data_IF_550422770341
#
_entry.id   IF_550422770341
#
_cell.length_a   1.000
_cell.length_b   1.000
_cell.length_c   1.000
_cell.angle_alpha   90.00
_cell.angle_beta   90.00
_cell.angle_gamma   90.00
#
_symmetry.space_group_name_H-M   'P 1'
#
loop_
_entity.id
_entity.type
_entity.pdbx_description
1 polymer ?
#
# COMPACT_ATOMS: atom_id res chain seq x y z
N UNK A 1 9.79 -2.19 -18.23
CA UNK A 1 8.60 -1.28 -17.53
C UNK A 1 8.95 -0.04 -17.87
N UNK A 2 7.76 0.74 -18.08
CA UNK A 2 7.70 2.09 -18.36
C UNK A 2 8.26 3.20 -17.07
N UNK A 3 9.16 4.40 -17.02
CA UNK A 3 9.66 5.10 -16.13
C UNK A 3 8.24 5.49 -15.29
N UNK A 4 7.41 5.43 -15.67
CA UNK A 4 6.10 5.92 -14.94
C UNK A 4 5.97 4.45 -14.37
N UNK A 5 5.50 3.29 -14.48
CA UNK A 5 5.50 2.31 -13.23
C UNK A 5 6.57 1.88 -12.23
N UNK A 6 7.92 2.87 -12.82
CA UNK A 6 8.69 2.58 -11.85
C UNK A 6 8.53 3.41 -10.33
N UNK A 7 7.90 4.72 -11.27
CA UNK A 7 7.44 5.85 -10.23
C UNK A 7 6.17 6.09 -9.13
N UNK A 8 5.50 4.96 -10.11
CA UNK A 8 4.66 4.40 -8.83
C UNK A 8 4.65 3.14 -8.14
N UNK A 9 5.38 2.32 -8.23
CA UNK A 9 5.87 1.46 -7.23
C UNK A 9 7.05 2.03 -6.10
N UNK A 10 7.80 3.31 -6.63
CA UNK A 10 8.72 3.82 -5.89
C UNK A 10 7.64 4.45 -4.37
N UNK A 11 6.56 4.89 -5.48
CA UNK A 11 5.70 5.86 -4.65
C UNK A 11 5.01 5.18 -3.50
N UNK A 12 4.06 3.87 -3.65
CA UNK A 12 3.63 2.93 -3.33
C UNK A 12 4.75 2.64 -1.87
N UNK A 13 5.39 2.18 -2.50
CA UNK A 13 6.31 1.72 -1.44
C UNK A 13 7.05 2.44 -0.29
N UNK A 14 7.24 3.67 -0.81
CA UNK A 14 7.91 5.22 0.28
C UNK A 14 6.55 5.25 1.56
N UNK A 15 5.29 5.61 0.86
CA UNK A 15 4.02 5.84 1.38
C UNK A 15 4.04 4.47 2.65
N UNK A 16 3.71 3.09 1.83
CA UNK A 16 3.59 2.09 2.71
C UNK A 16 4.38 1.73 4.05
N UNK A 17 6.01 2.43 3.70
CA UNK A 17 6.86 2.47 4.66
C UNK A 17 6.32 3.58 5.46
N UNK A 18 6.41 4.98 4.88
CA UNK A 18 5.67 5.99 6.02
C UNK A 18 5.04 5.80 7.14
N UNK A 19 3.77 5.46 6.32
CA UNK A 19 2.03 5.19 6.70
C UNK A 19 2.67 4.36 7.80
N UNK A 20 3.33 3.03 7.40
CA UNK A 20 3.60 2.04 8.40
C UNK A 20 4.43 2.80 9.81
N UNK A 21 5.35 2.97 9.63
CA UNK A 21 5.73 3.55 10.70
C UNK A 21 4.97 4.54 11.78
N UNK A 22 4.19 5.55 10.66
CA UNK A 22 3.32 6.64 11.56
C UNK A 22 2.52 5.34 12.07
N UNK A 23 1.62 4.41 11.66
CA UNK A 23 0.84 3.39 12.70
C UNK A 23 1.65 3.34 13.73
N UNK A 24 2.88 2.37 13.87
CA UNK A 24 3.64 1.73 14.85
C UNK A 24 4.03 2.76 15.80
N UNK A 25 4.27 3.91 15.68
CA UNK A 25 4.81 4.79 16.55
C UNK A 25 3.70 5.96 17.28
N UNK A 26 2.41 5.26 16.80
CA UNK A 26 1.22 5.98 17.17
C UNK A 26 0.99 7.30 16.55
N UNK A 27 2.06 7.88 15.84
CA UNK A 27 1.89 9.49 15.16
C UNK A 27 1.01 9.47 14.24
N UNK A 28 0.33 10.40 14.82
CA UNK A 28 -0.91 10.96 13.50
C UNK A 28 -2.01 9.68 13.62
N UNK A 29 -2.03 8.60 13.75
CA UNK A 29 -3.23 7.66 14.02
C UNK A 29 -3.89 7.82 15.76
N UNK A 30 -4.72 7.97 16.01
CA UNK A 30 -5.50 7.92 17.08
C UNK A 30 -6.88 7.18 16.86
N UNK A 31 -7.16 6.10 17.09
CA UNK A 31 -7.75 5.08 17.85
C UNK A 31 -9.18 5.19 18.53
N UNK A 32 -9.46 6.06 19.11
CA UNK A 32 -10.57 6.63 20.59
C UNK A 32 -11.73 6.28 19.97
N UNK A 33 -11.99 6.71 18.46
CA UNK A 33 -13.50 6.58 18.36
C UNK A 33 -14.47 4.51 18.61
N UNK A 34 -12.76 3.94 18.79
CA UNK A 34 -13.19 1.98 18.96
C UNK A 34 -13.56 1.98 20.36
N UNK A 35 -13.43 3.07 21.59
CA UNK A 35 -13.95 2.96 22.72
C UNK A 35 -13.04 2.15 23.58
N UNK A 36 -13.99 0.75 23.78
CA UNK A 36 -13.16 -0.46 24.84
C UNK A 36 -12.44 -1.06 24.10
N UNK A 37 -12.25 -1.14 22.55
CA UNK A 37 -11.99 -2.31 21.77
C UNK A 37 -10.56 -1.60 21.00
N UNK A 38 -10.50 -0.34 21.25
CA UNK A 38 -8.81 0.28 21.11
C UNK A 38 -7.90 -0.57 21.41
N UNK A 39 -7.57 -1.65 22.12
CA UNK A 39 -6.30 -2.59 22.41
C UNK A 39 -6.29 -3.68 21.37
N UNK A 40 -7.20 -3.93 21.27
CA UNK A 40 -7.35 -5.12 20.33
C UNK A 40 -7.10 -4.77 18.62
N UNK A 41 -7.42 -3.82 18.23
CA UNK A 41 -7.45 -3.00 17.14
C UNK A 41 -6.39 -2.72 16.78
N UNK A 42 -5.91 -1.45 17.59
CA UNK A 42 -4.24 -1.14 18.01
C UNK A 42 -3.75 -1.80 17.57
N UNK A 43 -3.58 -3.82 18.25
CA UNK A 43 -2.61 -4.67 17.86
C UNK A 43 -2.60 -4.64 16.66
N UNK A 44 -4.12 -5.37 16.05
CA UNK A 44 -4.07 -6.35 15.02
C UNK A 44 -3.55 -4.93 13.46
N UNK A 45 -3.70 -3.56 13.72
CA UNK A 45 -3.51 -2.98 12.96
C UNK A 45 -1.95 -2.32 13.08
N UNK A 46 -1.40 -3.06 13.89
CA UNK A 46 0.03 -3.00 14.51
C UNK A 46 1.10 -3.96 13.39
N UNK A 47 0.40 -5.30 13.64
CA UNK A 47 0.98 -6.34 12.93
C UNK A 47 0.71 -5.90 11.01
N UNK A 48 -0.74 -5.41 10.87
CA UNK A 48 -0.23 -5.16 9.16
C UNK A 48 0.43 -3.87 9.00
N UNK A 49 0.75 -3.31 9.83
CA UNK A 49 1.66 -1.87 9.69
C UNK A 49 3.21 -2.73 9.81
N UNK A 50 3.32 -3.64 10.47
CA UNK A 50 4.77 -4.08 10.46
C UNK A 50 4.86 -4.77 9.27
N UNK A 51 3.91 -5.38 8.66
CA UNK A 51 4.04 -6.12 7.40
C UNK A 51 4.25 -5.03 6.23
N UNK A 52 3.64 -4.31 5.79
CA UNK A 52 3.25 -3.05 5.18
C UNK A 52 4.80 -2.76 5.13
N UNK A 53 5.44 -1.82 6.13
CA UNK A 53 6.99 -1.66 6.24
C UNK A 53 7.59 -2.77 5.06
N UNK A 54 7.72 -3.94 5.83
CA UNK A 54 8.19 -5.12 4.93
C UNK A 54 8.41 -4.80 3.61
N UNK A 55 6.76 -5.04 3.09
CA UNK A 55 6.84 -5.04 2.05
C UNK A 55 7.14 -4.14 1.30
N UNK A 56 6.82 -2.92 1.54
CA UNK A 56 7.27 -1.50 0.85
C UNK A 56 8.78 -1.55 1.07
N UNK A 57 9.81 -2.16 2.31
CA UNK A 57 11.06 -1.99 1.92
C UNK A 57 11.71 -3.01 0.76
N UNK A 58 10.78 -4.83 0.69
CA UNK A 58 10.83 -5.76 -0.24
C UNK A 58 10.96 -5.03 -1.74
N UNK A 59 10.33 -4.16 -1.89
CA UNK A 59 9.63 -3.06 -3.43
C UNK A 59 10.93 -2.55 -3.67
N UNK A 60 10.78 -1.51 -2.61
CA UNK A 60 12.26 -0.54 -2.91
C UNK A 60 13.59 -1.31 -3.31
N UNK A 61 13.51 -2.48 -2.91
CA UNK A 61 14.79 -3.31 -3.03
C UNK A 61 14.66 -3.72 -4.41
N UNK A 62 13.53 -4.30 -5.24
CA UNK A 62 13.41 -4.20 -6.57
C UNK A 62 13.81 -3.74 -7.69
N UNK A 63 13.22 -2.01 -7.42
CA UNK A 63 13.86 -0.81 -8.14
C UNK A 63 15.09 -0.69 -8.78
N UNK A 64 16.26 -1.25 -8.06
CA UNK A 64 17.61 -1.67 -8.87
C UNK A 64 17.53 -2.30 -9.73
N UNK A 65 16.85 -3.32 -9.57
CA UNK A 65 16.77 -5.09 -10.74
C UNK A 65 15.64 -5.14 -11.54
N UNK A 66 15.26 -3.97 -12.08
CA UNK A 66 14.97 -3.34 -12.89
C UNK A 66 15.28 -3.62 -14.76
N UNK A 67 16.54 -3.56 -14.80
CA UNK A 67 17.31 -3.68 -15.96
C UNK A 67 17.96 -5.19 -16.03
N UNK A 68 17.82 -6.05 -15.26
CA UNK A 68 17.92 -7.35 -15.32
C UNK A 68 17.41 -8.02 -16.41
N UNK A 69 18.05 -8.76 -17.50
CA UNK A 69 17.42 -9.26 -18.60
C UNK A 69 17.18 -10.92 -18.52
N UNK A 70 18.43 -11.02 -17.22
CA UNK A 70 18.24 -12.58 -17.51
C UNK A 70 16.72 -13.25 -16.32
N UNK A 71 16.12 -11.93 -15.04
CA UNK A 71 15.62 -12.10 -13.95
C UNK A 71 14.26 -11.69 -14.52
N UNK A 72 13.74 -11.04 -15.52
CA UNK A 72 12.82 -9.84 -15.88
C UNK A 72 11.77 -10.82 -15.35
N UNK A 73 11.49 -11.78 -15.77
CA UNK A 73 9.88 -12.28 -15.74
C UNK A 73 9.79 -12.70 -14.11
N UNK A 74 10.80 -12.98 -13.34
CA UNK A 74 10.42 -13.51 -11.74
C UNK A 74 10.34 -11.96 -11.13
N UNK A 75 11.12 -11.22 -11.37
CA UNK A 75 10.35 -9.75 -10.53
C UNK A 75 10.02 -9.03 -10.88
N UNK A 76 9.32 -8.90 -12.22
CA UNK A 76 7.60 -8.95 -12.42
C UNK A 76 6.83 -9.51 -11.72
N UNK A 77 6.80 -10.63 -11.86
CA UNK A 77 5.89 -11.71 -10.99
C UNK A 77 6.10 -11.00 -9.27
N UNK A 78 7.24 -11.59 -8.75
CA UNK A 78 7.67 -10.57 -7.30
C UNK A 78 7.10 -9.70 -7.22
N UNK A 79 7.05 -8.69 -7.80
CA UNK A 79 6.50 -7.26 -7.54
C UNK A 79 4.93 -7.46 -7.68
N UNK A 80 4.26 -7.73 -8.79
CA UNK A 80 2.78 -8.13 -8.96
C UNK A 80 1.91 -8.82 -7.69
N UNK A 81 2.99 -10.12 -6.67
CA UNK A 81 2.80 -10.93 -5.76
C UNK A 81 2.53 -9.51 -4.85
N UNK A 82 4.03 -8.65 -4.34
CA UNK A 82 3.52 -8.08 -2.79
C UNK A 82 2.95 -6.84 -3.41
N UNK A 83 2.74 -6.67 -4.17
CA UNK A 83 1.87 -5.86 -4.54
C UNK A 83 0.30 -5.88 -4.47
N UNK A 84 0.02 -7.25 -4.78
CA UNK A 84 -1.15 -8.02 -4.17
C UNK A 84 -1.84 -8.27 -2.85
N UNK A 85 -0.62 -8.45 -2.24
CA UNK A 85 -0.48 -8.86 -1.10
C UNK A 85 -0.68 -7.23 0.12
N UNK A 86 0.40 -6.34 -0.65
CA UNK A 86 -0.08 -5.08 -0.16
C UNK A 86 -1.65 -4.40 0.03
N UNK A 87 -2.22 -4.46 -1.25
CA UNK A 87 -3.62 -4.34 -1.58
C UNK A 87 -4.35 -4.97 -0.65
N UNK A 88 -4.49 -6.09 -0.15
CA UNK A 88 -5.29 -7.27 0.15
C UNK A 88 -5.28 -6.36 1.66
N UNK A 89 -3.81 -6.43 2.39
CA UNK A 89 -3.54 -5.98 4.13
C UNK A 89 -4.31 -4.45 3.37
N UNK A 90 -4.36 -3.63 2.88
CA UNK A 90 -5.07 -2.43 3.23
C UNK A 90 -6.47 -2.18 3.01
N UNK A 91 -6.74 -3.65 3.00
CA UNK A 91 -8.53 -3.27 2.70
C UNK A 91 -9.40 -3.59 4.19
N UNK A 92 -9.00 -4.27 4.62
CA UNK A 92 -9.82 -4.02 6.01
C UNK A 92 -9.29 -3.13 7.00
N UNK A 93 -7.97 -2.14 6.98
CA UNK A 93 -7.93 -0.85 7.10
C UNK A 93 -8.82 0.06 6.76
N UNK A 94 -9.00 0.30 5.55
CA UNK A 94 -10.18 1.04 4.46
C UNK A 94 -11.35 1.23 5.09
N UNK A 95 -11.47 -0.35 5.11
CA UNK A 95 -12.99 -0.73 6.00
C UNK A 95 -13.11 0.06 7.26
N UNK A 96 -12.15 -0.66 8.05
CA UNK A 96 -12.11 0.43 9.21
C UNK A 96 -12.12 2.49 9.78
N UNK A 97 -11.64 3.14 8.73
CA UNK A 97 -11.63 4.08 8.67
C UNK A 97 -12.69 4.64 8.52
N UNK A 98 -13.08 3.95 7.16
CA UNK A 98 -14.70 4.72 6.38
C UNK A 98 -15.98 4.18 7.07
N UNK A 99 -16.06 3.02 8.06
CA UNK A 99 -16.96 2.41 8.67
C UNK A 99 -17.21 2.81 10.29
N UNK A 100 -15.79 3.09 10.65
CA UNK A 100 -16.38 3.43 12.26
C UNK A 100 -15.54 5.00 12.46
N UNK A 101 -14.06 5.01 11.88
CA UNK A 101 -13.34 6.22 12.00
C UNK A 101 -14.14 7.71 11.39
N UNK A 102 -15.02 7.75 10.19
CA UNK A 102 -15.14 8.85 9.96
C UNK A 102 -16.77 9.16 10.20
N UNK A 103 -17.53 7.68 10.40
CA UNK A 103 -18.54 7.85 10.97
C UNK A 103 -19.21 8.33 12.68
N UNK A 104 -17.88 7.90 13.33
CA UNK A 104 -18.13 8.07 14.50
C UNK A 104 -17.54 9.87 14.85
N UNK A 105 -16.28 9.65 14.31
CA UNK A 105 -14.65 11.14 14.53
C UNK A 105 -14.56 11.29 12.92
N UNK A 106 -15.54 12.45 12.25
CA UNK A 106 -14.66 12.84 10.61
C UNK A 106 -13.48 12.84 10.85
N UNK A 107 -12.64 13.81 11.92
CA UNK A 107 -11.62 14.06 11.47
C UNK A 107 -10.29 13.00 12.00
N UNK A 108 -10.58 11.88 12.50
CA UNK A 108 -9.60 10.47 12.68
C UNK A 108 -10.01 9.94 11.73
N UNK A 109 -11.36 9.85 10.82
CA UNK A 109 -11.60 9.30 10.36
C UNK A 109 -10.87 9.08 8.89
N UNK A 110 -10.81 11.18 8.49
CA UNK A 110 -10.30 11.52 7.07
C UNK A 110 -8.60 10.98 7.34
N UNK A 111 -7.64 11.11 8.29
CA UNK A 111 -6.86 11.01 8.65
C UNK A 111 -6.37 9.53 8.66
N UNK A 112 -6.99 8.86 8.62
CA UNK A 112 -6.94 7.21 8.76
C UNK A 112 -7.09 6.88 7.14
N UNK A 113 -8.39 7.71 6.27
CA UNK A 113 -8.61 7.39 5.03
C UNK A 113 -7.94 7.56 3.83
N UNK A 114 -7.26 8.74 3.96
CA UNK A 114 -6.64 9.35 3.26
C UNK A 114 -5.25 8.75 2.89
N UNK A 115 -4.44 8.12 3.54
CA UNK A 115 -3.26 7.29 3.31
C UNK A 115 -3.44 6.10 2.62
N UNK A 116 -4.43 4.82 3.10
CA UNK A 116 -5.38 3.81 2.28
C UNK A 116 -5.94 4.11 0.77
N UNK A 117 -6.40 5.23 0.66
CA UNK A 117 -7.16 5.33 -0.55
C UNK A 117 -6.00 5.86 -1.12
N UNK A 118 -4.85 6.55 -0.90
CA UNK A 118 -3.67 6.78 -1.63
C UNK A 118 -2.90 5.86 -2.02
N UNK A 119 -2.56 4.84 -1.11
CA UNK A 119 -1.68 3.55 -1.38
C UNK A 119 -2.76 2.87 -2.85
N UNK A 120 -3.80 2.56 -2.17
CA UNK A 120 -4.60 1.45 -2.94
C UNK A 120 -5.00 1.77 -4.65
N UNK A 121 -4.82 3.38 -4.47
CA UNK A 121 -5.25 4.37 -5.79
C UNK A 121 -4.00 4.27 -6.94
N UNK A 122 -2.94 4.53 -6.15
CA UNK A 122 -1.46 4.35 -6.37
C UNK A 122 -1.55 2.87 -6.86
N UNK A 123 -1.24 1.60 -6.51
CA UNK A 123 -1.72 0.24 -6.90
C UNK A 123 -2.42 0.07 -8.20
N UNK A 124 -3.77 0.24 -8.20
CA UNK A 124 -4.96 0.66 -9.14
C UNK A 124 -4.31 1.04 -10.46
N UNK A 125 -3.66 2.35 -10.70
CA UNK A 125 -2.87 2.67 -11.35
C UNK A 125 -1.56 2.37 -12.06
N UNK A 126 -1.09 1.90 -11.00
CA UNK A 126 0.25 0.63 -11.45
C UNK A 126 -0.22 -0.41 -12.08
N UNK A 127 -1.56 -1.03 -11.94
CA UNK A 127 -1.90 -1.76 -12.77
C UNK A 127 -2.21 -2.29 -13.99
N UNK A 128 -2.83 -0.89 -14.06
CA UNK A 128 -4.11 0.08 -15.59
C UNK A 128 -2.70 0.15 -16.25
N UNK A 129 -1.79 0.84 -15.64
CA UNK A 129 -0.36 1.35 -16.41
C UNK A 129 -0.06 0.12 -17.05
N UNK A 130 0.69 -0.88 -16.50
CA UNK A 130 0.97 -2.13 -17.10
C UNK A 130 0.50 -3.05 -17.75
N UNK A 131 -1.03 -3.09 -17.52
CA UNK A 131 -2.11 -3.56 -18.82
C UNK A 131 -2.08 -2.85 -19.80
N UNK A 132 -2.09 -1.65 -20.08
CA UNK A 132 -1.95 -0.69 -21.18
C UNK A 132 -0.81 -0.97 -22.01
N UNK A 133 0.77 -1.11 -21.23
CA UNK A 133 1.95 -1.37 -22.29
C UNK A 133 1.28 -2.72 -22.71
N UNK A 134 0.96 -3.79 -21.99
CA UNK A 134 0.85 -5.15 -22.75
C UNK A 134 -0.03 -5.00 -24.16
N UNK A 135 -0.58 -3.91 -24.01
CA UNK A 135 -1.98 -4.55 -24.97
C UNK A 135 -1.66 -3.44 -26.41
N UNK A 136 -0.38 -2.30 -25.83
CA UNK A 136 0.17 -1.05 -27.24
C UNK A 136 1.00 -2.53 -27.63
N UNK A 137 1.90 -3.19 -27.33
CA UNK A 137 3.05 -4.64 -27.91
C UNK A 137 2.08 -5.63 -28.24
N UNK A 138 1.16 -5.58 -28.44
CA UNK A 138 0.18 -6.34 -29.40
C UNK A 138 -0.43 -6.33 -30.39
N UNK A 139 -0.43 -4.67 -30.69
CA UNK A 139 -1.08 -4.24 -31.78
C UNK A 139 -0.37 -3.17 -32.94
N UNK A 140 1.18 -3.61 -32.35
CA UNK A 140 2.19 -3.29 -33.41
C UNK A 140 3.24 -4.17 -34.33
#
# INVERSE_FOLDING_TARGET
MNKYGVYLLAATSLLSVTIGICYLSGFWFSFHFLGSEVGSESGTIGIFASVSVGLGIVLLATLPLRNDKQEARFYRILRAALLSILFLINIPAFFLWIGFGFIISFSEGIKGLIPHVMILAIIIMYVMNSANTKYSDLTR
#
